data_IF_575368125653
#
_entry.id   IF_575368125653
#
_cell.length_a   1.000
_cell.length_b   1.000
_cell.length_c   1.000
_cell.angle_alpha   90.00
_cell.angle_beta   90.00
_cell.angle_gamma   90.00
#
_symmetry.space_group_name_H-M   'P 1'
#
loop_
_entity.id
_entity.type
_entity.pdbx_description
1 polymer ?
#
# COMPACT_ATOMS: atom_id res chain seq x y z
N UNK A 1 20.13 7.51 -8.25
CA UNK A 1 18.47 6.91 -9.11
C UNK A 1 17.86 6.35 -7.93
N UNK A 2 16.77 6.72 -7.71
CA UNK A 2 15.94 5.48 -6.86
C UNK A 2 15.85 4.47 -7.32
N UNK A 3 15.56 3.46 -6.86
CA UNK A 3 15.01 1.83 -7.29
C UNK A 3 13.46 2.30 -8.06
N UNK A 4 13.52 1.49 -8.67
CA UNK A 4 12.12 1.47 -9.46
C UNK A 4 11.64 0.51 -8.31
N UNK A 5 9.97 0.85 -8.93
CA UNK A 5 9.18 -0.04 -8.05
C UNK A 5 9.38 -1.62 -8.04
N UNK A 6 9.70 -2.05 -9.07
CA UNK A 6 9.64 -3.92 -8.89
C UNK A 6 10.96 -4.23 -8.36
N UNK A 7 11.92 -3.73 -8.53
CA UNK A 7 13.28 -3.55 -7.95
C UNK A 7 12.52 -3.73 -5.69
N UNK A 8 12.29 -2.75 -5.39
CA UNK A 8 11.43 -2.49 -4.43
C UNK A 8 10.98 -3.26 -3.89
N UNK A 9 9.96 -3.73 -4.33
CA UNK A 9 8.93 -4.99 -4.31
C UNK A 9 9.86 -6.12 -4.27
N UNK A 10 10.34 -6.33 -5.14
CA UNK A 10 11.67 -7.60 -4.89
C UNK A 10 12.18 -7.94 -3.20
N UNK A 11 13.12 -6.78 -3.02
CA UNK A 11 13.85 -6.62 -1.66
C UNK A 11 13.13 -6.81 -0.67
N UNK A 12 11.40 -6.17 -0.58
CA UNK A 12 11.01 -6.32 0.41
C UNK A 12 10.38 -7.96 0.54
N UNK A 13 10.18 -8.33 -0.52
CA UNK A 13 9.90 -10.38 -0.44
C UNK A 13 11.22 -10.69 0.00
N UNK A 14 12.27 -10.17 -0.51
CA UNK A 14 13.74 -11.01 -0.16
C UNK A 14 13.71 -10.73 1.44
N UNK A 15 13.83 -9.50 2.03
CA UNK A 15 13.78 -9.35 3.34
C UNK A 15 12.88 -9.73 4.34
N UNK A 16 11.63 -10.11 3.43
CA UNK A 16 10.70 -10.78 4.40
C UNK A 16 10.80 -12.37 4.34
N UNK A 17 11.46 -13.09 3.69
CA UNK A 17 12.42 -14.63 3.67
C UNK A 17 13.01 -14.37 4.49
N UNK A 18 14.17 -13.84 4.05
CA UNK A 18 15.01 -13.77 5.03
C UNK A 18 14.96 -13.72 6.66
N UNK A 19 14.22 -12.61 7.17
CA UNK A 19 13.24 -12.26 8.36
C UNK A 19 12.44 -13.57 9.04
N UNK A 20 12.22 -14.50 8.16
CA UNK A 20 11.43 -15.97 8.22
C UNK A 20 9.87 -15.08 8.43
N UNK A 21 9.63 -13.79 8.26
CA UNK A 21 8.02 -13.70 7.66
C UNK A 21 6.96 -14.51 7.24
N UNK A 22 7.70 -14.64 5.80
CA UNK A 22 7.03 -15.17 4.92
C UNK A 22 6.47 -16.77 5.94
N UNK A 23 7.84 -17.50 6.62
CA UNK A 23 7.35 -19.02 7.47
C UNK A 23 6.73 -18.95 8.68
N UNK A 24 6.51 -17.72 9.36
CA UNK A 24 6.22 -17.63 10.53
C UNK A 24 4.44 -16.41 10.62
N UNK A 25 4.31 -15.69 9.93
CA UNK A 25 3.56 -14.31 9.82
C UNK A 25 2.64 -15.35 9.55
N UNK A 26 1.38 -14.71 9.46
CA UNK A 26 -0.13 -14.84 8.01
C UNK A 26 -0.68 -13.55 7.65
N UNK A 27 -1.39 -13.45 6.22
CA UNK A 27 -1.73 -12.86 5.88
C UNK A 27 -2.61 -12.56 6.78
N UNK A 28 -3.24 -12.39 7.16
CA UNK A 28 -4.47 -11.75 8.71
C UNK A 28 -3.41 -10.97 9.28
N UNK A 29 -2.04 -11.37 9.93
CA UNK A 29 -1.17 -10.46 10.62
C UNK A 29 -0.78 -9.48 9.81
N UNK A 30 -0.15 -9.49 8.31
CA UNK A 30 -0.12 -8.33 7.67
C UNK A 30 -1.01 -7.48 7.15
N UNK A 31 -2.47 -7.88 7.36
CA UNK A 31 -3.62 -7.08 6.75
C UNK A 31 -3.65 -6.26 8.06
N UNK A 32 -3.86 -6.42 9.39
CA UNK A 32 -3.86 -6.01 10.69
C UNK A 32 -2.84 -4.80 10.99
N UNK A 33 -1.22 -5.33 10.54
CA UNK A 33 -0.16 -4.67 10.75
C UNK A 33 -0.46 -3.29 9.79
N UNK A 34 -1.13 -3.55 8.24
CA UNK A 34 -0.77 -2.73 7.64
C UNK A 34 -2.19 -1.62 8.13
N UNK A 35 -3.35 -2.18 8.43
CA UNK A 35 -4.22 -0.44 9.16
C UNK A 35 -3.83 -0.37 10.19
N UNK A 36 -2.68 -0.98 11.28
CA UNK A 36 -2.18 -0.31 12.16
C UNK A 36 -1.18 1.42 11.42
N UNK A 37 -0.47 0.64 10.40
CA UNK A 37 0.98 2.01 9.80
C UNK A 37 0.03 2.62 9.48
N UNK A 38 -1.85 2.46 8.43
CA UNK A 38 -2.53 3.51 8.05
C UNK A 38 -3.03 4.44 8.92
N UNK A 39 -3.03 3.74 10.79
CA UNK A 39 -2.93 4.74 11.76
C UNK A 39 -2.56 6.12 11.91
N UNK A 40 -0.64 5.41 11.88
CA UNK A 40 0.18 6.16 11.48
C UNK A 40 0.10 7.57 10.55
N UNK A 41 -0.48 7.62 9.44
CA UNK A 41 -0.26 8.26 8.73
C UNK A 41 -1.86 9.35 8.77
N UNK A 42 -2.89 8.56 9.42
CA UNK A 42 -3.82 9.19 10.10
C UNK A 42 -3.15 10.50 11.14
N UNK A 43 -2.32 9.80 12.16
CA UNK A 43 -2.11 10.86 12.71
C UNK A 43 -0.74 11.62 12.50
N UNK A 44 0.02 11.29 11.68
CA UNK A 44 0.53 12.35 11.24
C UNK A 44 0.01 13.19 10.29
N UNK A 45 -0.91 13.14 9.85
CA UNK A 45 -1.85 14.23 8.91
C UNK A 45 -2.60 14.96 9.47
N UNK A 46 -2.97 14.51 11.21
CA UNK A 46 -3.97 15.57 12.08
C UNK A 46 -2.90 16.25 12.94
N UNK A 47 -1.76 15.98 12.85
CA UNK A 47 -0.77 16.72 13.27
C UNK A 47 0.42 17.55 12.36
N UNK A 48 0.18 17.21 11.30
CA UNK A 48 0.52 18.38 10.17
C UNK A 48 2.05 17.77 9.43
N UNK A 49 2.57 16.45 10.21
CA UNK A 49 3.61 15.96 10.10
C UNK A 49 3.87 15.27 9.17
N UNK A 50 4.53 15.57 8.27
CA UNK A 50 5.38 14.86 6.59
C UNK A 50 5.99 14.03 6.82
N UNK A 51 7.07 13.67 7.80
CA UNK A 51 7.65 13.10 8.08
C UNK A 51 7.06 11.83 8.44
N UNK A 52 5.99 11.80 9.02
CA UNK A 52 5.28 10.36 9.98
C UNK A 52 4.27 10.31 8.59
N UNK A 53 3.61 10.92 7.66
CA UNK A 53 3.35 10.62 6.49
C UNK A 53 3.90 9.42 5.94
N UNK A 54 5.45 10.34 5.37
CA UNK A 54 6.15 9.45 4.50
C UNK A 54 6.39 7.91 4.84
N UNK A 55 7.00 7.79 6.28
CA UNK A 55 7.50 6.25 6.94
C UNK A 55 6.08 5.20 6.82
N UNK A 56 4.39 6.21 7.60
CA UNK A 56 3.58 5.29 7.20
C UNK A 56 3.20 4.81 5.91
N UNK A 57 3.28 5.84 5.07
CA UNK A 57 3.21 5.16 3.95
C UNK A 57 3.84 4.37 3.17
N UNK A 58 5.28 3.98 3.30
CA UNK A 58 6.49 3.11 3.39
C UNK A 58 5.77 1.95 4.21
N UNK A 59 5.26 2.01 4.87
CA UNK A 59 5.12 0.49 6.20
C UNK A 59 4.36 0.31 5.53
N UNK A 60 2.91 0.66 5.21
CA UNK A 60 1.57 0.06 4.64
C UNK A 60 1.72 -0.87 3.13
N UNK A 61 2.77 -0.17 2.39
CA UNK A 61 2.90 -0.72 1.54
C UNK A 61 4.03 -2.02 1.63
N UNK A 62 5.02 -2.07 2.64
CA UNK A 62 5.72 -3.00 2.85
C UNK A 62 4.56 -4.47 3.33
N UNK A 63 3.83 -3.97 4.27
CA UNK A 63 3.07 -4.83 4.42
C UNK A 63 2.08 -5.59 3.91
N UNK A 64 1.71 -4.58 2.76
CA UNK A 64 0.49 -4.75 1.97
C UNK A 64 1.53 -5.88 0.84
N UNK A 65 2.86 -5.21 0.28
CA UNK A 65 3.44 -6.62 -0.29
C UNK A 65 3.60 -7.60 -0.20
N UNK A 66 3.80 -7.94 1.73
CA UNK A 66 4.56 -9.00 2.31
C UNK A 66 2.59 -9.93 2.17
N UNK A 67 1.39 -9.61 2.44
CA UNK A 67 -0.05 -9.78 2.37
C UNK A 67 -0.20 -11.00 0.87
N UNK A 68 0.03 -9.24 -0.49
CA UNK A 68 0.09 -10.29 -1.50
C UNK A 68 0.79 -11.40 -1.94
N UNK A 69 1.75 -11.41 -1.40
CA UNK A 69 2.76 -12.67 -1.48
C UNK A 69 2.41 -13.81 -1.12
N UNK A 70 1.54 -13.50 0.10
CA UNK A 70 0.78 -15.02 0.61
C UNK A 70 -0.20 -15.51 -0.44
N UNK A 71 -0.71 -15.00 -0.94
CA UNK A 71 -1.59 -14.81 -2.08
C UNK A 71 -1.18 -15.29 -3.63
N UNK A 72 0.59 -15.13 -3.51
CA UNK A 72 0.87 -15.57 -4.97
C UNK A 72 0.18 -13.87 -6.27
N UNK A 73 -0.21 -12.91 -5.70
CA UNK A 73 -0.04 -11.81 -5.59
C UNK A 73 0.65 -10.65 -6.08
N UNK A 74 0.76 -9.60 -6.98
CA UNK A 74 1.76 -8.57 -7.07
C UNK A 74 1.66 -7.57 -7.13
N UNK A 75 1.54 -6.54 -6.04
CA UNK A 75 1.02 -4.95 -6.05
C UNK A 75 0.89 -4.66 -7.79
N UNK A 76 1.84 -4.43 -8.58
CA UNK A 76 1.50 -4.03 -9.86
C UNK A 76 0.35 -4.43 -10.77
N UNK A 77 0.21 -6.50 -10.51
CA UNK A 77 -1.12 -7.18 -11.03
C UNK A 77 -2.59 -6.46 -10.59
N UNK A 78 -2.69 -5.86 -9.31
CA UNK A 78 -3.67 -5.61 -8.42
C UNK A 78 -3.89 -4.38 -9.02
N UNK A 79 -2.54 -3.13 -8.64
CA UNK A 79 -2.90 -1.85 -9.46
C UNK A 79 -3.35 -1.83 -10.75
N UNK A 80 -3.05 -2.62 -11.64
CA UNK A 80 -3.20 -2.60 -13.08
C UNK A 80 -4.65 -2.92 -13.42
N UNK A 81 -5.03 -3.78 -13.02
CA UNK A 81 -6.40 -4.06 -12.46
C UNK A 81 -7.32 -2.80 -12.08
N UNK A 82 -6.95 -2.39 -11.58
CA UNK A 82 -7.44 -1.47 -10.84
C UNK A 82 -7.51 0.26 -11.83
N UNK A 83 -6.47 0.03 -12.42
CA UNK A 83 -6.15 1.49 -13.16
C UNK A 83 -7.13 1.02 -14.41
N UNK A 84 -7.47 -0.11 -14.86
CA UNK A 84 -8.59 -0.06 -16.35
C UNK A 84 -9.63 0.21 -15.59
N UNK A 85 -10.09 -0.13 -14.36
CA UNK A 85 -11.41 0.62 -14.13
C UNK A 85 -11.42 1.76 -13.62
N UNK A 86 -10.62 2.54 -13.49
CA UNK A 86 -10.50 4.45 -12.62
C UNK A 86 -10.37 4.67 -14.20
N UNK A 87 -9.32 4.52 -15.21
CA UNK A 87 -8.75 5.54 -16.35
C UNK A 87 -9.89 5.98 -17.37
N UNK A 88 -10.69 5.31 -17.19
CA UNK A 88 -12.33 5.85 -18.14
C UNK A 88 -13.18 6.64 -17.37
N UNK A 89 -13.15 6.92 -15.98
CA UNK A 89 -14.10 6.75 -15.10
C UNK A 89 -14.59 8.41 -15.68
N UNK A 90 -16.04 8.87 -15.66
CA UNK A 90 -16.41 9.99 -15.57
C UNK A 90 -16.70 10.88 -14.53
N UNK A 91 -17.13 11.99 -14.19
CA UNK A 91 -17.12 12.92 -13.34
C UNK A 91 -16.52 13.99 -12.57
N UNK A 92 -16.40 14.46 -11.41
CA UNK A 92 -15.87 15.42 -11.35
C UNK A 92 -15.24 15.57 -9.66
N UNK A 93 -14.83 16.48 -8.84
CA UNK A 93 -14.33 16.60 -7.69
C UNK A 93 -15.50 17.57 -6.84
N UNK A 94 -15.69 17.58 -5.74
CA UNK A 94 -16.27 18.54 -4.93
C UNK A 94 -16.16 19.05 -4.10
N UNK A 95 -16.33 20.17 -3.40
CA UNK A 95 -15.05 21.01 -2.87
C UNK A 95 -15.32 20.32 -1.32
N UNK A 96 -13.79 20.55 -0.86
CA UNK A 96 -14.03 19.19 0.50
C UNK A 96 -13.11 17.70 -0.06
N UNK A 97 -13.12 17.61 -1.21
CA UNK A 97 -12.26 16.90 -1.72
C UNK A 97 -12.56 14.99 -1.97
N UNK A 98 -13.86 14.76 -2.36
CA UNK A 98 -14.55 13.50 -2.89
C UNK A 98 -14.65 13.36 -4.32
N UNK A 99 -14.24 12.87 -5.13
CA UNK A 99 -14.38 12.44 -6.46
C UNK A 99 -16.20 11.75 -6.74
N UNK A 100 -17.00 12.62 -7.48
CA UNK A 100 -18.31 11.75 -7.75
C UNK A 100 -18.21 11.42 -9.45
N UNK A 101 -18.78 10.00 -9.05
CA UNK A 101 -19.02 9.35 -10.33
C UNK A 101 -20.15 9.79 -11.35
N UNK A 102 -20.20 10.25 -12.29
CA UNK A 102 -21.18 10.33 -13.08
C UNK A 102 -21.65 8.56 -13.12
N UNK A 103 -23.27 9.08 -12.95
CA UNK A 103 -23.87 7.66 -13.75
C UNK A 103 -24.79 7.53 -15.10
#
# INVERSE_FOLDING_TARGET
>A
MAADFETLQANVIQWALDRGIVHHSTPRAQLLKMFSEAGEIADGEAKGRLDDIEDGVGDVLVCLIIYCHFYGLTVPKCLNAAWHEIKDRKGHMVEGGVFIKES
#
